data_IF_260581644885
#
_entry.id   IF_260581644885
#
_cell.length_a   1.000
_cell.length_b   1.000
_cell.length_c   1.000
_cell.angle_alpha   90.00
_cell.angle_beta   90.00
_cell.angle_gamma   90.00
#
_symmetry.space_group_name_H-M   'P 1'
#
loop_
_entity.id
_entity.type
_entity.pdbx_description
1 polymer ?
#
# COMPACT_ATOMS: atom_id res chain seq x y z
N UNK A 1 4.13 -8.87 9.91
CA UNK A 1 2.81 -8.86 9.77
C UNK A 1 2.26 -9.74 8.51
N UNK A 2 1.26 -10.37 9.30
CA UNK A 2 0.50 -11.70 8.96
C UNK A 2 -0.76 -11.31 7.60
N UNK A 3 -1.44 -11.97 7.48
CA UNK A 3 -2.74 -11.83 6.50
C UNK A 3 -3.64 -10.71 6.84
N UNK A 4 -4.02 -11.33 8.53
CA UNK A 4 -4.89 -10.69 9.55
C UNK A 4 -4.51 -9.71 9.91
N UNK A 5 -3.57 -9.00 10.28
CA UNK A 5 -2.67 -7.88 10.21
C UNK A 5 -3.01 -7.24 8.57
N UNK A 6 -2.92 -7.54 7.84
CA UNK A 6 -3.75 -6.72 6.39
C UNK A 6 -5.08 -6.52 6.72
N UNK A 7 -5.88 -7.28 6.75
CA UNK A 7 -7.38 -7.46 6.59
C UNK A 7 -8.06 -6.60 7.74
N UNK A 8 -6.62 -6.61 8.92
CA UNK A 8 -7.41 -5.50 10.14
C UNK A 8 -7.25 -3.98 9.80
N UNK A 9 -5.93 -3.65 9.41
CA UNK A 9 -5.84 -2.41 8.61
C UNK A 9 -6.69 -2.38 7.52
N UNK A 10 -6.85 -2.84 6.27
CA UNK A 10 -8.05 -2.38 5.66
C UNK A 10 -9.29 -2.20 6.20
N UNK A 11 -9.78 -3.16 6.95
CA UNK A 11 -11.05 -2.36 7.74
C UNK A 11 -10.86 -1.32 8.29
N UNK A 12 -9.93 -0.88 9.18
CA UNK A 12 -10.12 0.06 9.58
C UNK A 12 -10.17 1.40 8.80
N UNK A 13 -9.31 1.51 8.00
CA UNK A 13 -9.27 2.02 6.91
C UNK A 13 -10.77 2.22 5.44
N UNK A 14 -11.10 1.46 5.41
CA UNK A 14 -12.54 1.22 4.90
C UNK A 14 -13.48 2.12 5.83
N UNK A 15 -13.58 2.09 7.15
CA UNK A 15 -14.53 2.41 7.92
C UNK A 15 -13.75 4.04 8.49
N UNK A 16 -12.98 4.32 8.70
CA UNK A 16 -12.46 5.93 8.68
C UNK A 16 -12.45 6.96 7.34
N UNK A 17 -11.40 6.20 6.75
CA UNK A 17 -11.24 7.31 5.48
C UNK A 17 -12.19 7.36 4.10
N UNK A 18 -12.85 5.60 4.08
CA UNK A 18 -14.01 6.10 3.23
C UNK A 18 -14.91 6.80 3.04
N UNK A 19 -15.63 7.07 4.06
CA UNK A 19 -16.73 8.64 4.01
C UNK A 19 -15.71 9.65 4.05
N UNK A 20 -14.96 10.29 3.51
CA UNK A 20 -13.85 11.13 3.44
C UNK A 20 -13.92 11.30 1.75
N UNK A 21 -13.49 9.86 1.44
CA UNK A 21 -12.95 10.12 0.29
C UNK A 21 -14.15 9.58 -1.29
N UNK A 22 -14.96 9.05 -0.71
CA UNK A 22 -16.29 8.68 -1.14
C UNK A 22 -16.66 9.09 -2.60
N UNK A 23 -16.76 10.57 -1.90
CA UNK A 23 -17.57 11.84 -2.98
C UNK A 23 -16.53 11.85 -4.37
N UNK A 24 -15.04 11.51 -3.88
CA UNK A 24 -14.16 11.93 -5.24
C UNK A 24 -14.10 10.27 -5.90
N UNK A 25 -14.53 9.18 -5.20
CA UNK A 25 -13.99 8.01 -6.33
C UNK A 25 -14.71 7.29 -6.63
N UNK A 26 -16.22 7.91 -6.19
CA UNK A 26 -17.52 6.72 -6.51
C UNK A 26 -18.37 7.35 -7.68
N UNK A 27 -17.70 8.10 -8.63
CA UNK A 27 -17.56 8.16 -10.24
C UNK A 27 -16.67 7.28 -11.00
N UNK A 28 -15.83 6.70 -10.14
CA UNK A 28 -14.71 6.39 -11.19
C UNK A 28 -14.87 4.66 -10.80
N UNK A 29 -14.73 4.40 -12.40
CA UNK A 29 -14.87 2.66 -12.77
C UNK A 29 -13.67 1.80 -12.00
N UNK A 30 -12.64 2.80 -11.66
CA UNK A 30 -11.23 2.08 -10.86
C UNK A 30 -11.64 1.76 -9.23
N UNK A 31 -12.65 2.21 -8.66
CA UNK A 31 -12.77 2.38 -7.17
C UNK A 31 -14.31 1.83 -7.07
N UNK A 32 -14.46 0.57 -7.36
CA UNK A 32 -15.48 -0.30 -6.34
C UNK A 32 -14.68 -0.59 -5.08
N UNK A 33 -14.95 0.02 -4.21
CA UNK A 33 -14.76 -0.14 -2.86
C UNK A 33 -15.20 -1.76 -2.40
N UNK A 34 -15.61 -2.87 -3.55
CA UNK A 34 -15.95 -4.02 -2.90
C UNK A 34 -14.64 -5.17 -3.45
N UNK A 35 -14.40 -6.01 -3.13
CA UNK A 35 -13.65 -7.12 -2.96
C UNK A 35 -14.80 -7.90 -3.69
N UNK A 36 -14.06 -7.89 -4.85
CA UNK A 36 -14.10 -9.01 -6.21
C UNK A 36 -14.26 -10.39 -5.38
N UNK A 37 -15.00 -11.38 -6.11
CA UNK A 37 -14.90 -13.12 -5.99
C UNK A 37 -13.36 -13.21 -6.64
N UNK A 38 -12.40 -12.45 -7.09
CA UNK A 38 -11.02 -12.72 -7.33
C UNK A 38 -10.05 -12.32 -6.65
N UNK A 39 -10.61 -11.42 -5.10
CA UNK A 39 -9.90 -10.86 -4.14
C UNK A 39 -8.92 -9.78 -4.32
N UNK A 40 -9.38 -9.03 -5.47
CA UNK A 40 -8.86 -7.28 -5.56
C UNK A 40 -9.33 -6.83 -4.86
N UNK A 41 -8.92 -6.51 -3.75
CA UNK A 41 -9.31 -5.19 -2.85
C UNK A 41 -8.56 -4.10 -3.28
N UNK A 42 -9.28 -3.58 -3.50
CA UNK A 42 -8.82 -2.15 -3.69
C UNK A 42 -8.56 -1.59 -2.40
N UNK A 43 -7.58 -1.38 -1.37
CA UNK A 43 -7.21 -0.96 0.00
C UNK A 43 -6.66 0.22 -0.20
N UNK A 44 -7.72 1.09 -0.07
CA UNK A 44 -6.94 2.65 0.37
C UNK A 44 -7.35 2.68 1.90
N UNK A 45 -6.43 2.97 2.43
CA UNK A 45 -5.56 3.85 2.38
C UNK A 45 -4.14 4.18 2.24
N UNK A 46 -4.11 4.76 0.78
CA UNK A 46 -2.95 5.75 0.97
C UNK A 46 -1.83 4.45 0.88
N UNK A 47 -1.58 3.52 1.32
CA UNK A 47 -0.08 2.62 1.83
C UNK A 47 0.49 1.67 1.19
N UNK A 48 -0.56 0.77 0.32
CA UNK A 48 -0.61 -0.58 -0.52
C UNK A 48 -1.87 -0.44 -1.33
N UNK A 49 -1.24 -0.08 -2.72
CA UNK A 49 -1.83 -0.12 -3.74
C UNK A 49 -1.32 -1.92 -4.21
N UNK A 50 -2.17 -2.58 -4.46
CA UNK A 50 -2.27 -4.36 -5.06
C UNK A 50 -2.79 -4.69 -5.98
N UNK A 51 -2.07 -4.98 -6.94
CA UNK A 51 -3.10 -5.71 -7.92
C UNK A 51 -2.83 -7.38 -7.99
N UNK A 52 -3.58 -8.15 -8.04
CA UNK A 52 -3.43 -9.70 -8.05
C UNK A 52 -4.11 -10.28 -9.11
N UNK A 53 -3.73 -11.19 -9.54
CA UNK A 53 -3.61 -11.76 -10.53
C UNK A 53 -3.76 -13.86 -10.01
N UNK A 54 -4.85 -14.23 -9.92
CA UNK A 54 -4.24 -15.59 -9.36
C UNK A 54 -3.93 -15.52 -7.56
N UNK A 55 -3.22 -16.30 -7.43
CA UNK A 55 -2.48 -16.30 -6.19
C UNK A 55 -1.08 -15.44 -5.75
N UNK A 56 -0.77 -14.73 -6.08
CA UNK A 56 0.42 -13.78 -6.30
C UNK A 56 0.07 -11.98 -6.84
N UNK A 57 0.92 -11.74 -6.02
CA UNK A 57 0.60 -9.99 -6.67
C UNK A 57 1.34 -9.40 -8.05
N UNK A 58 1.06 -8.23 -8.88
CA UNK A 58 1.90 -8.14 -10.01
C UNK A 58 2.26 -6.90 -9.44
N UNK A 59 2.04 -5.93 -8.44
CA UNK A 59 2.60 -4.51 -8.33
C UNK A 59 1.86 -4.39 -6.91
N UNK A 60 3.15 -3.67 -6.00
CA UNK A 60 2.79 -3.13 -4.86
C UNK A 60 3.42 -1.65 -4.68
N UNK A 61 2.62 -1.26 -4.06
CA UNK A 61 3.10 0.45 -4.01
C UNK A 61 2.83 1.05 -2.27
N UNK A 62 3.98 0.71 -1.56
CA UNK A 62 4.49 0.92 -0.09
C UNK A 62 4.50 2.65 0.29
N UNK A 63 3.52 3.07 1.00
CA UNK A 63 3.72 4.63 1.61
C UNK A 63 3.70 4.51 3.03
N UNK A 64 4.01 3.32 3.59
CA UNK A 64 3.77 3.13 5.30
C UNK A 64 4.40 4.12 6.09
N UNK A 65 5.22 3.37 7.16
CA UNK A 65 5.73 3.56 8.17
C UNK A 65 6.97 3.35 7.80
N UNK A 66 8.23 4.67 7.81
CA UNK A 66 9.45 4.28 6.96
C UNK A 66 10.27 3.30 7.82
N UNK A 67 10.22 3.05 9.43
CA UNK A 67 11.39 2.22 10.03
C UNK A 67 11.12 1.10 9.95
N UNK A 68 9.36 0.50 9.18
CA UNK A 68 9.16 -1.02 8.87
C UNK A 68 9.50 -1.32 7.50
N UNK A 69 10.15 -0.61 6.60
CA UNK A 69 10.19 -0.77 5.11
C UNK A 69 11.16 -1.83 4.52
N UNK A 70 11.89 -2.18 5.53
CA UNK A 70 12.67 -3.69 5.32
C UNK A 70 12.03 -4.87 5.89
N UNK A 71 11.09 -4.75 7.01
CA UNK A 71 10.16 -5.64 7.36
C UNK A 71 9.21 -5.90 6.27
N UNK A 72 8.78 -4.99 5.71
CA UNK A 72 7.58 -4.88 4.59
C UNK A 72 8.20 -5.92 3.65
N UNK A 73 9.64 -5.92 2.74
CA UNK A 73 10.39 -5.62 1.75
C UNK A 73 10.34 -7.10 2.20
N UNK A 74 10.64 -7.89 2.89
CA UNK A 74 10.83 -9.19 3.28
C UNK A 74 9.63 -9.88 2.82
N UNK A 75 8.72 -9.73 3.50
CA UNK A 75 7.16 -9.83 2.96
C UNK A 75 6.57 -9.81 2.03
N UNK A 76 6.59 -9.18 1.05
CA UNK A 76 6.49 -8.29 0.19
C UNK A 76 7.18 -9.06 -1.15
N UNK A 77 8.68 -9.48 -1.09
CA UNK A 77 9.13 -10.43 -1.77
C UNK A 77 8.48 -12.00 -2.16
N UNK A 78 7.89 -12.35 -0.85
CA UNK A 78 7.34 -13.28 -1.02
C UNK A 78 6.08 -13.83 -1.43
N UNK A 79 5.41 -12.30 -1.66
CA UNK A 79 3.63 -12.00 -2.34
C UNK A 79 3.64 -11.31 -3.66
N UNK A 80 4.83 -10.99 -3.69
CA UNK A 80 4.90 -10.45 -5.46
C UNK A 80 5.50 -11.12 -6.16
N UNK A 81 5.02 -11.80 -6.88
CA UNK A 81 5.37 -12.79 -8.59
C UNK A 81 6.75 -12.13 -8.63
N UNK A 82 6.97 -13.11 -9.41
CA UNK A 82 8.40 -12.90 -10.04
C UNK A 82 8.84 -12.17 -11.72
N UNK A 83 9.43 -11.10 -11.58
CA UNK A 83 8.85 -9.92 -12.68
C UNK A 83 8.03 -9.08 -12.11
N UNK A 84 7.11 -9.21 -11.12
CA UNK A 84 6.03 -7.63 -10.69
C UNK A 84 7.08 -6.99 -10.09
N UNK A 85 6.61 -5.86 -9.57
CA UNK A 85 7.01 -4.43 -9.22
C UNK A 85 6.55 -4.08 -7.89
N UNK A 86 7.66 -3.57 -6.72
CA UNK A 86 7.56 -2.75 -5.74
C UNK A 86 7.74 -1.36 -5.95
N UNK A 87 7.11 -0.91 -5.45
CA UNK A 87 7.09 0.79 -5.61
C UNK A 87 7.45 1.01 -3.84
N UNK A 88 8.38 2.00 -3.24
CA UNK A 88 8.37 2.50 -2.21
C UNK A 88 8.43 3.95 -2.07
N UNK A 89 7.92 4.72 -1.50
CA UNK A 89 7.35 6.12 -1.54
C UNK A 89 7.91 6.78 -0.72
N UNK A 90 8.63 8.38 -0.46
CA UNK A 90 9.31 8.91 0.43
C UNK A 90 10.94 8.33 0.54
N UNK A 91 11.35 7.65 -0.41
CA UNK A 91 12.85 6.93 -0.12
C UNK A 91 13.90 8.13 -0.23
N UNK A 92 13.45 9.86 -0.65
CA UNK A 92 14.50 10.75 -0.76
C UNK A 92 14.05 11.88 0.50
N UNK A 93 13.29 11.72 1.53
CA UNK A 93 12.36 11.74 2.47
C UNK A 93 12.91 13.94 2.74
N UNK A 94 12.37 14.07 1.52
CA UNK A 94 12.71 15.45 2.14
C UNK A 94 13.52 16.30 1.16
N UNK A 95 14.29 14.99 0.20
CA UNK A 95 15.90 15.38 0.25
C UNK A 95 16.82 15.23 1.61
N UNK A 96 16.49 15.14 2.27
CA UNK A 96 17.05 15.32 3.98
C UNK A 96 18.34 13.98 3.42
N UNK A 97 18.32 13.18 2.87
CA UNK A 97 18.94 11.85 2.55
C UNK A 97 20.02 12.41 2.61
N UNK A 98 20.23 13.62 1.46
CA UNK A 98 21.46 13.69 1.13
C UNK A 98 22.23 15.19 1.52
N UNK A 99 21.84 15.26 3.19
CA UNK A 99 21.73 16.62 4.03
C UNK A 99 23.42 16.27 4.75
N UNK A 100 24.00 17.04 5.52
CA UNK A 100 24.69 16.55 6.72
C UNK A 100 23.79 16.32 7.82
N UNK A 101 23.99 15.64 8.58
CA UNK A 101 22.83 15.11 10.18
C UNK A 101 22.25 16.39 10.93
N UNK A 102 23.72 16.91 11.17
CA UNK A 102 23.32 18.25 11.48
C UNK A 102 22.44 19.21 10.94
N UNK A 103 22.10 19.07 9.15
CA UNK A 103 20.89 20.17 8.56
C UNK A 103 19.89 19.20 8.47
N UNK A 104 19.51 18.06 9.14
CA UNK A 104 18.59 17.11 8.78
C UNK A 104 17.44 18.16 10.11
N UNK A 105 15.96 18.69 9.78
CA UNK A 105 15.63 18.88 10.60
C UNK A 105 14.49 18.28 11.59
#
# INVERSE_FOLDING_TARGET
>A
MNYEDFCHIASVCTEQIRPKCRRFFSPSNFMKFEKDESGIIAIFPFYLYVMRTGDEFDFVFVDADKPNYIKYHEILVKLVKVGGLIGYDNTLWFKCVALPDEEVP
#
